data_IF_457548585095
#
_entry.id   IF_457548585095
#
_cell.length_a   1.000
_cell.length_b   1.000
_cell.length_c   1.000
_cell.angle_alpha   90.00
_cell.angle_beta   90.00
_cell.angle_gamma   90.00
#
_symmetry.space_group_name_H-M   'P 1'
#
loop_
_entity.id
_entity.type
_entity.pdbx_description
1 polymer ?
#
# COMPACT_ATOMS: atom_id res chain seq x y z
N UNK A 1 20.80 15.71 15.24
CA UNK A 1 20.44 16.60 14.95
C UNK A 1 18.91 16.62 15.09
N UNK A 2 18.45 17.60 15.88
CA UNK A 2 16.75 17.63 15.95
C UNK A 2 15.57 18.84 15.56
N UNK A 3 14.59 18.16 14.71
CA UNK A 3 13.37 19.22 14.31
C UNK A 3 12.33 19.22 15.61
N UNK A 4 11.78 20.32 15.85
CA UNK A 4 10.30 20.66 17.13
C UNK A 4 9.66 20.91 15.93
N UNK A 5 8.36 20.50 15.99
CA UNK A 5 7.04 20.43 15.34
C UNK A 5 7.33 20.71 14.16
N UNK A 6 5.98 19.87 13.12
CA UNK A 6 5.94 19.60 12.23
C UNK A 6 7.21 18.90 11.29
N UNK A 7 8.02 18.70 12.05
CA UNK A 7 9.33 18.02 11.52
C UNK A 7 8.92 17.54 9.72
N UNK A 8 10.02 17.55 8.82
CA UNK A 8 10.05 16.73 7.58
C UNK A 8 11.55 16.11 7.44
N UNK A 9 12.06 15.01 7.34
CA UNK A 9 13.03 14.40 6.57
C UNK A 9 12.71 13.88 5.65
N UNK A 10 13.57 13.93 4.51
CA UNK A 10 13.89 13.05 3.56
C UNK A 10 15.09 12.09 3.51
N UNK A 11 15.07 10.62 2.76
CA UNK A 11 15.96 9.94 2.56
C UNK A 11 15.81 10.53 1.03
N UNK A 12 16.90 8.76 -0.16
CA UNK A 12 16.73 8.31 -0.97
C UNK A 12 15.31 7.66 -1.36
N UNK A 13 15.22 7.05 -0.07
CA UNK A 13 14.32 5.94 0.04
C UNK A 13 12.83 6.02 0.36
N UNK A 14 12.92 7.42 1.00
CA UNK A 14 12.00 7.21 2.08
C UNK A 14 11.54 9.13 2.33
N UNK A 15 10.18 9.64 2.83
CA UNK A 15 9.75 11.03 3.13
C UNK A 15 9.05 10.61 4.75
N UNK A 16 9.85 11.74 5.81
CA UNK A 16 9.03 11.25 7.26
C UNK A 16 8.68 12.59 7.32
N UNK A 17 7.55 12.19 8.06
CA UNK A 17 6.57 13.91 8.57
C UNK A 17 6.65 13.20 9.96
N UNK A 18 6.56 13.98 11.18
CA UNK A 18 6.57 14.10 12.69
C UNK A 18 6.35 15.16 13.55
N UNK A 19 6.39 14.88 14.79
CA UNK A 19 6.55 16.70 15.69
C UNK A 19 7.57 16.66 15.72
N UNK A 20 8.43 15.31 16.24
CA UNK A 20 10.08 15.36 17.12
C UNK A 20 10.78 14.59 15.45
N UNK A 21 11.84 14.72 15.01
CA UNK A 21 12.81 13.96 14.57
C UNK A 21 14.29 14.23 14.64
N UNK A 22 14.76 13.12 15.13
CA UNK A 22 15.94 13.21 16.18
C UNK A 22 16.97 11.91 14.67
N UNK A 23 18.21 13.11 13.74
CA UNK A 23 18.98 12.66 13.06
C UNK A 23 20.24 11.70 14.11
N UNK A 24 20.78 10.35 13.71
CA UNK A 24 21.96 10.10 14.02
C UNK A 24 22.85 10.20 12.87
N UNK A 25 23.61 10.80 12.91
CA UNK A 25 25.13 11.05 12.00
C UNK A 25 26.13 10.46 12.55
N UNK A 26 26.94 9.69 11.95
CA UNK A 26 28.35 8.77 12.01
C UNK A 26 29.10 9.41 10.48
N UNK A 27 30.89 9.63 10.15
CA UNK A 27 31.28 9.65 9.51
C UNK A 27 30.57 10.48 8.34
N UNK A 28 29.72 11.70 8.72
CA UNK A 28 29.16 12.64 8.04
C UNK A 28 28.21 11.70 7.23
N UNK A 29 27.45 11.00 7.63
CA UNK A 29 26.59 9.68 6.86
C UNK A 29 25.50 9.58 7.79
N UNK A 30 24.27 9.66 7.52
CA UNK A 30 23.10 9.24 7.84
C UNK A 30 23.08 7.85 8.69
N UNK A 31 22.88 7.42 9.73
CA UNK A 31 22.90 6.23 10.33
C UNK A 31 21.20 5.92 10.25
N UNK A 32 20.90 6.86 11.25
CA UNK A 32 19.55 6.12 11.85
C UNK A 32 18.40 7.21 12.10
N UNK A 33 16.88 7.57 11.52
CA UNK A 33 16.43 8.45 12.31
C UNK A 33 15.41 7.48 12.90
N UNK A 34 15.03 8.32 14.09
CA UNK A 34 14.20 8.22 15.00
C UNK A 34 12.77 9.72 14.91
N UNK A 35 11.65 9.42 15.21
CA UNK A 35 10.79 10.17 15.07
C UNK A 35 9.50 9.86 16.14
N UNK A 36 8.94 10.60 16.85
CA UNK A 36 7.56 10.32 18.12
C UNK A 36 6.96 11.59 17.45
N UNK A 37 5.84 11.30 18.08
CA UNK A 37 4.80 13.08 18.45
C UNK A 37 3.48 12.41 18.80
N UNK A 38 2.51 13.01 19.46
CA UNK A 38 1.66 13.16 20.41
C UNK A 38 0.49 13.70 19.58
N UNK A 39 0.72 14.90 18.75
CA UNK A 39 -0.18 15.69 17.93
C UNK A 39 -0.25 15.08 16.23
N UNK A 40 0.95 15.11 15.66
CA UNK A 40 1.20 14.33 14.93
C UNK A 40 2.19 13.15 14.67
N UNK A 41 1.51 12.08 14.65
CA UNK A 41 1.93 10.31 14.86
C UNK A 41 3.05 10.80 13.31
N UNK A 42 4.03 9.97 14.07
CA UNK A 42 4.96 9.67 12.42
C UNK A 42 4.82 8.90 11.32
N UNK A 43 4.92 9.42 10.03
CA UNK A 43 4.13 9.02 9.15
C UNK A 43 5.59 9.37 8.01
N UNK A 44 5.92 8.02 7.52
CA UNK A 44 7.06 7.81 6.46
C UNK A 44 6.01 6.88 5.22
N UNK A 45 6.27 7.62 3.79
CA UNK A 45 6.21 7.09 2.78
C UNK A 45 7.75 7.08 1.76
N UNK A 46 7.46 5.73 1.61
CA UNK A 46 8.29 5.50 0.56
C UNK A 46 7.84 4.93 -0.93
N UNK A 47 8.61 4.48 -1.88
CA UNK A 47 7.70 4.71 -3.36
C UNK A 47 7.01 3.55 -3.50
N UNK A 48 6.97 2.30 -2.46
CA UNK A 48 6.47 1.23 -2.36
C UNK A 48 5.23 0.76 -1.37
N UNK A 49 5.34 1.66 -0.29
CA UNK A 49 4.59 1.42 1.21
C UNK A 49 4.99 3.06 2.25
N UNK A 50 3.27 3.11 2.75
CA UNK A 50 3.28 4.30 3.75
C UNK A 50 3.21 3.23 4.88
N UNK A 51 3.96 4.00 6.80
CA UNK A 51 4.13 3.72 7.98
C UNK A 51 3.76 4.73 8.48
N UNK A 52 3.01 4.52 9.30
CA UNK A 52 2.09 5.46 10.38
C UNK A 52 2.16 4.52 11.52
N UNK A 53 3.16 5.27 13.10
CA UNK A 53 2.84 4.58 14.01
C UNK A 53 3.17 5.63 15.27
N UNK A 54 3.26 5.13 16.40
CA UNK A 54 3.45 6.37 17.52
C UNK A 54 4.52 6.56 17.67
N UNK A 55 5.79 6.14 17.19
CA UNK A 55 7.08 6.31 17.08
C UNK A 55 7.64 5.67 15.82
N UNK A 56 8.88 5.82 15.27
CA UNK A 56 8.96 5.17 14.04
C UNK A 56 10.58 5.49 14.37
N UNK A 57 11.44 4.56 13.50
CA UNK A 57 12.90 4.27 13.77
C UNK A 57 13.11 4.10 12.31
N UNK A 58 14.27 4.41 11.21
CA UNK A 58 14.52 4.32 9.82
C UNK A 58 16.02 3.38 10.13
N UNK A 59 16.36 2.62 10.20
CA UNK A 59 18.21 2.22 9.76
C UNK A 59 18.66 2.28 8.52
N UNK A 60 19.12 3.47 8.54
CA UNK A 60 19.91 3.72 7.43
C UNK A 60 21.32 3.94 7.28
N UNK A 61 22.35 2.98 7.29
CA UNK A 61 23.62 2.95 7.56
C UNK A 61 24.58 3.46 6.22
N UNK A 62 24.93 4.16 6.47
CA UNK A 62 26.02 5.07 5.14
C UNK A 62 24.80 5.66 4.27
N UNK A 63 24.03 5.62 4.73
CA UNK A 63 22.62 6.13 3.77
C UNK A 63 21.66 5.12 3.17
N UNK A 64 21.85 3.83 3.69
CA UNK A 64 21.41 2.60 2.66
C UNK A 64 20.27 2.09 3.68
N UNK A 65 19.04 2.18 3.25
CA UNK A 65 18.08 2.01 3.94
C UNK A 65 18.08 0.50 4.25
N UNK A 66 18.03 0.03 5.71
CA UNK A 66 17.97 -1.12 6.03
C UNK A 66 16.81 -2.17 6.22
N UNK A 67 16.13 -1.04 7.51
CA UNK A 67 15.45 -1.12 8.20
C UNK A 67 14.18 -0.03 8.62
N UNK A 68 12.94 -0.48 8.53
CA UNK A 68 11.87 0.35 9.41
C UNK A 68 11.22 -0.56 9.99
N UNK A 69 11.00 0.45 11.58
CA UNK A 69 10.34 -0.07 12.85
C UNK A 69 9.54 0.61 12.82
N UNK A 70 8.17 0.65 13.26
CA UNK A 70 6.89 1.38 13.68
C UNK A 70 6.62 0.79 15.05
N UNK A 71 6.56 1.36 15.89
CA UNK A 71 5.88 0.89 17.34
C UNK A 71 4.70 2.04 17.62
N UNK A 72 3.61 1.39 18.55
CA UNK A 72 2.31 1.62 18.92
C UNK A 72 1.33 2.11 17.66
N UNK A 73 0.41 1.44 17.65
CA UNK A 73 -0.72 1.79 16.16
C UNK A 73 -0.09 1.44 15.39
N UNK A 74 0.90 0.40 15.27
CA UNK A 74 1.86 0.80 13.85
C UNK A 74 1.08 -0.04 12.68
N UNK A 75 0.92 0.91 11.48
CA UNK A 75 -0.60 0.58 10.44
C UNK A 75 0.19 1.20 9.15
N UNK A 76 0.18 -0.11 8.32
CA UNK A 76 1.23 0.30 6.76
C UNK A 76 0.59 0.04 5.83
N UNK A 77 0.86 0.90 4.60
CA UNK A 77 -0.52 0.58 3.82
C UNK A 77 0.69 -0.04 2.43
N UNK A 78 0.32 -0.65 1.20
CA UNK A 78 0.68 -0.79 0.23
C UNK A 78 0.83 0.34 -0.78
N UNK A 79 1.51 0.59 -1.43
CA UNK A 79 1.73 1.40 -2.77
C UNK A 79 0.03 1.27 -3.25
N UNK A 80 -0.88 1.86 -3.95
CA UNK A 80 -1.90 1.20 -4.64
C UNK A 80 -1.69 0.89 -5.73
N UNK A 81 -2.05 -0.30 -6.42
CA UNK A 81 -1.88 -0.67 -7.65
C UNK A 81 -3.27 0.06 -8.55
N UNK A 82 -3.11 0.08 -9.98
CA UNK A 82 -3.55 0.75 -11.36
C UNK A 82 -5.25 -0.23 -10.78
N UNK A 83 -5.07 -1.53 -10.67
CA UNK A 83 -6.50 -2.25 -10.37
C UNK A 83 -6.91 -2.62 -9.46
N UNK A 84 -6.60 -2.00 -8.16
CA UNK A 84 -7.35 -2.13 -6.79
C UNK A 84 -8.51 -0.56 -7.20
N UNK A 85 -9.45 -0.68 -6.82
CA UNK A 85 -10.63 0.50 -6.85
C UNK A 85 -9.98 1.65 -5.93
N UNK A 86 -9.97 2.74 -6.11
CA UNK A 86 -9.32 3.48 -5.69
C UNK A 86 -9.66 4.12 -3.98
N UNK A 87 -10.20 3.43 -3.49
CA UNK A 87 -10.78 3.26 -1.82
C UNK A 87 -10.30 2.02 -1.34
N UNK A 88 -9.78 1.35 -2.07
CA UNK A 88 -9.43 -0.13 -1.58
C UNK A 88 -7.38 -0.08 -1.51
N UNK A 89 -7.21 -0.62 -0.27
CA UNK A 89 -5.14 -1.09 -0.13
C UNK A 89 -5.27 -1.84 0.05
N UNK A 90 -4.04 -2.78 0.11
CA UNK A 90 -4.00 -3.51 1.26
C UNK A 90 -3.09 -3.00 2.27
N UNK A 91 -3.34 -3.52 3.37
CA UNK A 91 -2.86 -3.05 4.53
C UNK A 91 -2.79 -3.79 5.58
N UNK A 92 -1.63 -3.61 6.36
CA UNK A 92 -1.12 -4.64 7.72
C UNK A 92 -1.04 -3.33 8.97
N UNK A 93 -1.14 -4.13 10.00
CA UNK A 93 -0.98 -3.33 11.44
C UNK A 93 -1.23 -4.19 12.51
N UNK A 94 -0.82 -3.49 13.87
CA UNK A 94 -0.56 -4.26 14.90
C UNK A 94 0.21 -2.88 15.64
N UNK A 95 0.63 -3.76 17.05
CA UNK A 95 1.28 -3.08 17.92
C UNK A 95 2.53 -2.54 17.55
N UNK A 96 3.40 -3.49 16.57
CA UNK A 96 4.55 -2.96 16.26
C UNK A 96 4.73 -3.70 14.49
N UNK A 97 5.46 -2.81 13.74
CA UNK A 97 5.88 -3.16 12.30
C UNK A 97 7.15 -3.20 12.29
N UNK A 98 8.09 -4.04 11.57
CA UNK A 98 9.47 -4.09 10.92
C UNK A 98 9.31 -4.55 10.02
N UNK A 99 10.13 -3.63 8.50
CA UNK A 99 10.08 -3.72 7.81
C UNK A 99 11.35 -3.70 6.89
N UNK A 100 12.05 -5.04 6.43
CA UNK A 100 13.49 -5.45 6.20
C UNK A 100 13.75 -5.21 4.77
N UNK A 101 14.78 -4.69 4.20
CA UNK A 101 15.23 -4.41 2.74
C UNK A 101 16.76 -4.98 2.93
N UNK A 102 16.86 -5.62 1.62
CA UNK A 102 17.99 -5.81 0.72
C UNK A 102 18.18 -5.35 0.03
N UNK A 103 19.74 -5.35 -0.32
CA UNK A 103 20.28 -4.69 -1.31
C UNK A 103 20.52 -4.91 -2.46
N UNK A 104 20.02 -4.09 -3.62
CA UNK A 104 20.26 -4.87 -4.95
C UNK A 104 20.63 -3.46 -5.74
N UNK A 105 21.37 -4.00 -6.89
CA UNK A 105 21.85 -3.19 -7.64
C UNK A 105 20.87 -2.76 -9.01
N UNK A 106 20.47 -1.57 -9.01
CA UNK A 106 19.47 -0.85 -9.84
C UNK A 106 20.29 -1.51 -11.27
N UNK A 107 19.26 -1.55 -12.37
CA UNK A 107 19.93 -2.13 -13.32
C UNK A 107 19.93 -1.21 -14.36
N UNK A 108 19.40 -0.23 -14.11
CA UNK A 108 19.77 1.37 -14.81
C UNK A 108 20.85 1.97 -15.02
N UNK A 109 20.91 2.27 -13.74
CA UNK A 109 21.28 3.21 -12.61
C UNK A 109 22.91 2.60 -12.27
N UNK A 110 23.10 1.17 -12.13
CA UNK A 110 23.82 0.75 -11.18
C UNK A 110 24.40 0.94 -9.73
N UNK A 111 23.38 1.89 -9.23
CA UNK A 111 23.20 2.41 -8.33
C UNK A 111 22.89 1.62 -6.93
N UNK A 112 23.21 1.12 -6.19
CA UNK A 112 22.88 0.75 -4.56
C UNK A 112 21.20 1.32 -4.47
N UNK A 113 20.32 -0.14 -4.51
CA UNK A 113 18.75 0.29 -4.45
C UNK A 113 18.28 -0.49 -2.84
N UNK A 114 17.56 -0.13 -2.17
CA UNK A 114 17.04 -0.79 -1.16
C UNK A 114 15.16 -1.27 -1.28
N UNK A 115 15.30 -3.01 -1.49
CA UNK A 115 14.41 -3.53 -2.28
C UNK A 115 13.56 -3.97 -1.03
N UNK A 116 12.35 -4.04 -0.75
CA UNK A 116 11.44 -5.00 0.22
C UNK A 116 11.81 -6.19 0.34
N UNK A 117 11.89 -6.74 1.53
CA UNK A 117 12.15 -8.33 1.47
C UNK A 117 11.34 -9.10 2.64
N UNK A 118 10.66 -8.34 3.63
CA UNK A 118 10.69 -8.97 4.47
C UNK A 118 9.64 -7.81 5.10
N UNK A 119 8.00 -7.61 5.48
CA UNK A 119 7.53 -7.16 6.88
C UNK A 119 6.51 -7.64 7.57
N UNK A 120 6.78 -7.99 8.97
CA UNK A 120 6.23 -8.22 10.14
C UNK A 120 5.42 -7.16 10.77
N UNK A 121 4.36 -7.90 11.11
CA UNK A 121 3.41 -7.42 12.20
C UNK A 121 3.58 -8.03 13.12
N UNK A 122 3.69 -7.43 14.93
CA UNK A 122 3.19 -8.35 15.83
C UNK A 122 2.30 -7.38 16.46
N UNK A 123 1.21 -8.03 17.32
CA UNK A 123 0.76 -7.34 18.33
C UNK A 123 -0.31 -8.23 18.57
N UNK A 124 -1.21 -8.23 19.72
CA UNK A 124 -2.58 -9.00 20.03
C UNK A 124 -4.10 -7.91 19.78
N UNK A 125 -4.73 -7.81 18.63
CA UNK A 125 -4.23 -8.56 17.02
C UNK A 125 -2.95 -7.91 15.89
N UNK A 126 -2.59 -8.72 15.55
CA UNK A 126 -1.94 -8.15 14.53
C UNK A 126 -3.19 -8.58 13.17
N UNK A 127 -3.04 -7.66 12.36
CA UNK A 127 -4.16 -7.76 11.23
C UNK A 127 -3.65 -7.51 9.97
N UNK A 128 -4.67 -8.09 8.73
CA UNK A 128 -3.92 -7.81 7.41
C UNK A 128 -4.86 -8.11 6.43
N UNK A 129 -5.11 -7.04 5.46
CA UNK A 129 -6.33 -7.50 4.50
C UNK A 129 -4.97 -7.15 2.87
N UNK A 130 -5.58 -8.15 2.56
CA UNK A 130 -4.69 -8.55 0.91
C UNK A 130 -5.61 -7.97 -0.01
N UNK A 131 -5.54 -7.74 -1.48
CA UNK A 131 -6.32 -8.03 -2.57
C UNK A 131 -5.60 -8.67 -3.41
N UNK A 132 -6.65 -9.65 -4.27
CA UNK A 132 -5.48 -10.59 -4.70
C UNK A 132 -6.12 -10.60 -6.48
N UNK A 133 -5.79 -9.35 -6.97
CA UNK A 133 -6.56 -9.55 -8.79
C UNK A 133 -6.02 -10.67 -9.48
N UNK A 134 -7.60 -11.48 -9.91
CA UNK A 134 -6.55 -11.98 -11.09
C UNK A 134 -6.66 -11.70 -12.36
N UNK A 135 -5.58 -11.64 -13.19
CA UNK A 135 -5.30 -11.02 -14.08
C UNK A 135 -5.95 -11.96 -15.61
N UNK A 136 -6.49 -13.09 -15.19
CA UNK A 136 -7.26 -13.56 -16.48
C UNK A 136 -8.78 -13.59 -15.88
N UNK A 137 -8.70 -12.61 -15.51
CA UNK A 137 -10.64 -12.62 -15.10
C UNK A 137 -11.08 -11.26 -15.49
N UNK A 138 -12.03 -11.64 -16.91
CA UNK A 138 -12.72 -10.63 -17.57
C UNK A 138 -13.93 -10.33 -17.14
N UNK A 139 -14.54 -10.63 -16.12
CA UNK A 139 -15.79 -10.57 -15.81
C UNK A 139 -16.14 -9.13 -14.93
N UNK A 140 -15.12 -8.27 -14.48
CA UNK A 140 -14.71 -7.28 -13.46
C UNK A 140 -15.14 -7.21 -12.39
N UNK A 141 -15.67 -9.03 -11.71
CA UNK A 141 -16.39 -8.88 -10.57
C UNK A 141 -15.05 -8.81 -9.36
N UNK A 142 -14.03 -8.20 -9.20
CA UNK A 142 -13.03 -7.41 -8.25
C UNK A 142 -12.27 -8.32 -8.00
N UNK A 143 -11.47 -8.42 -7.33
CA UNK A 143 -10.07 -8.92 -6.68
C UNK A 143 -11.19 -9.56 -5.55
N UNK A 144 -10.59 -11.07 -5.35
CA UNK A 144 -10.36 -11.64 -3.73
C UNK A 144 -9.79 -11.00 -2.93
N UNK A 145 -9.98 -10.90 -1.75
CA UNK A 145 -9.95 -10.58 -0.36
C UNK A 145 -9.40 -11.72 0.28
N UNK A 146 -8.44 -11.52 0.96
CA UNK A 146 -8.02 -12.13 2.20
C UNK A 146 -7.84 -11.20 3.17
N UNK A 147 -8.56 -11.37 4.72
CA UNK A 147 -8.26 -10.78 6.30
C UNK A 147 -8.19 -11.78 6.82
N UNK A 148 -6.63 -11.50 7.30
CA UNK A 148 -6.15 -12.45 8.25
C UNK A 148 -5.54 -12.00 9.87
N UNK A 149 -5.96 -12.13 11.15
CA UNK A 149 -5.68 -12.00 12.26
C UNK A 149 -4.88 -12.78 12.75
N UNK A 150 -3.86 -12.34 14.15
CA UNK A 150 -2.98 -13.30 14.53
C UNK A 150 -2.30 -12.91 16.03
N UNK A 151 -1.37 -13.33 16.50
CA UNK A 151 -0.09 -12.11 17.31
C UNK A 151 0.64 -12.26 16.47
N UNK A 152 1.35 -12.31 15.08
CA UNK A 152 2.45 -12.12 14.49
C UNK A 152 1.70 -12.41 12.30
N UNK A 153 2.19 -11.48 11.83
CA UNK A 153 2.06 -12.05 10.24
C UNK A 153 3.29 -11.27 9.70
N UNK A 154 3.56 -12.41 8.73
CA UNK A 154 4.95 -12.05 8.47
C UNK A 154 4.90 -12.26 6.88
N UNK A 155 5.01 -11.24 5.74
CA UNK A 155 5.45 -11.62 4.66
C UNK A 155 6.80 -10.90 4.29
N UNK A 156 6.56 -12.31 3.33
CA UNK A 156 7.94 -12.60 2.88
C UNK A 156 8.01 -12.28 1.67
N UNK A 157 8.46 -11.52 0.57
CA UNK A 157 9.07 -10.53 -0.90
C UNK A 157 9.71 -11.58 -1.43
N UNK A 158 8.79 -11.93 -2.68
CA UNK A 158 10.02 -12.39 -3.70
C UNK A 158 9.98 -11.03 -4.78
N UNK A 159 11.33 -10.69 -5.08
CA UNK A 159 11.47 -9.55 -5.63
C UNK A 159 10.71 -8.61 -5.51
N UNK A 160 9.84 -7.92 -5.92
CA UNK A 160 8.42 -7.24 -6.06
C UNK A 160 6.85 -7.61 -5.98
N UNK A 161 6.87 -8.84 -5.54
CA UNK A 161 5.64 -9.78 -5.14
C UNK A 161 5.90 -10.57 -4.39
N UNK A 162 4.40 -10.69 -3.10
CA UNK A 162 4.60 -11.25 -2.00
C UNK A 162 4.77 -12.75 -2.50
N UNK A 163 5.75 -13.27 -2.12
CA UNK A 163 5.97 -14.54 -1.59
C UNK A 163 5.33 -15.49 -1.25
N UNK A 164 5.32 -15.29 0.45
CA UNK A 164 4.15 -15.70 1.23
C UNK A 164 3.77 -15.27 2.37
N UNK A 165 2.94 -15.54 2.83
CA UNK A 165 1.92 -14.91 4.04
C UNK A 165 2.12 -15.78 5.23
N UNK A 166 2.37 -15.80 6.25
CA UNK A 166 2.58 -16.56 7.23
C UNK A 166 2.03 -15.65 8.84
N UNK A 167 0.52 -16.71 9.28
CA UNK A 167 -0.16 -15.83 10.34
C UNK A 167 0.56 -16.92 11.72
N UNK A 168 0.85 -16.54 12.65
CA UNK A 168 1.13 -16.88 13.74
C UNK A 168 0.22 -16.98 14.87
N UNK A 169 -0.18 -17.53 16.12
CA UNK A 169 -0.54 -17.58 17.24
C UNK A 169 -2.03 -17.99 17.26
N UNK A 170 -2.92 -17.53 18.20
CA UNK A 170 -3.98 -17.73 17.49
C UNK A 170 -4.88 -17.14 16.35
N UNK A 171 -5.25 -17.56 14.75
CA UNK A 171 -4.53 -17.03 13.92
C UNK A 171 -6.29 -17.49 13.50
N UNK A 172 -6.64 -16.40 12.99
CA UNK A 172 -8.40 -16.65 12.50
C UNK A 172 -7.98 -15.59 10.83
N UNK A 173 -9.35 -15.53 10.22
CA UNK A 173 -9.32 -14.85 8.88
C UNK A 173 -10.65 -15.24 8.48
N UNK A 174 -10.95 -14.32 6.64
CA UNK A 174 -11.96 -14.83 5.90
C UNK A 174 -10.89 -14.55 4.90
N UNK A 175 -11.59 -15.55 3.88
CA UNK A 175 -11.13 -15.57 2.48
C UNK A 175 -12.59 -15.28 1.27
N UNK A 176 -12.59 -14.24 1.32
CA UNK A 176 -13.69 -13.47 0.15
C UNK A 176 -13.31 -13.80 -1.59
N UNK A 177 -14.10 -14.44 -2.16
CA UNK A 177 -13.98 -14.26 -4.07
C UNK A 177 -15.13 -13.43 -4.23
N UNK A 178 -14.49 -12.77 -5.25
CA UNK A 178 -15.97 -11.75 -5.80
C UNK A 178 -17.27 -12.78 -6.26
N UNK A 179 -18.21 -12.23 -6.01
CA UNK A 179 -19.80 -12.75 -6.52
C UNK A 179 -19.42 -13.06 -8.34
N UNK A 180 -19.86 -14.15 -8.38
CA UNK A 180 -20.19 -14.28 -10.26
C UNK A 180 -20.49 -13.35 -10.72
N UNK A 181 -20.73 -12.42 -12.05
CA UNK A 181 -21.51 -11.55 -12.84
C UNK A 181 -22.83 -12.32 -12.99
N UNK A 182 -23.73 -11.77 -12.73
CA UNK A 182 -25.23 -12.61 -12.79
C UNK A 182 -25.11 -12.17 -14.86
N UNK A 183 -24.97 -13.25 -15.07
CA UNK A 183 -25.37 -13.37 -16.88
C UNK A 183 -26.79 -12.69 -16.94
N UNK A 184 -26.94 -11.71 -18.35
CA UNK A 184 -28.02 -10.67 -18.31
C UNK A 184 -29.03 -11.71 -18.63
N UNK A 185 -29.77 -11.86 -18.33
CA UNK A 185 -31.41 -12.61 -18.86
C UNK A 185 -31.29 -12.66 -20.38
N UNK A 186 -31.09 -13.26 -21.28
CA UNK A 186 -31.18 -13.18 -22.75
C UNK A 186 -32.74 -13.01 -22.70
N UNK A 187 -33.53 -13.42 -22.03
CA UNK A 187 -35.04 -13.16 -22.64
C UNK A 187 -35.29 -11.73 -22.37
N UNK A 188 -34.86 -10.69 -21.83
CA UNK A 188 -35.14 -9.35 -21.50
C UNK A 188 -35.38 -8.91 -23.05
N UNK A 189 -36.40 -8.59 -23.72
CA UNK A 189 -36.88 -7.93 -25.08
C UNK A 189 -36.09 -6.52 -24.73
N UNK A 190 -35.42 -6.47 -25.70
CA UNK A 190 -34.98 -4.75 -26.28
C UNK A 190 -36.19 -3.93 -26.05
N UNK A 191 -36.58 -2.75 -25.49
CA UNK A 191 -36.98 -1.59 -25.37
C UNK A 191 -37.02 -0.92 -27.21
N UNK A 192 -38.58 -1.27 -27.56
CA UNK A 192 -38.28 -0.41 -29.13
C UNK A 192 -37.60 0.72 -28.62
N UNK A 193 -37.33 1.19 -29.92
CA UNK A 193 -35.92 2.20 -30.29
C UNK A 193 -37.41 3.57 -30.20
N UNK A 194 -36.94 4.73 -29.89
CA UNK A 194 -37.65 5.52 -29.75
C UNK A 194 -38.23 6.01 -31.57
N UNK A 195 -39.35 6.88 -31.59
CA UNK A 195 -39.35 7.24 -33.59
C UNK A 195 -38.66 8.02 -33.37
N UNK A 196 -38.37 8.62 -35.00
CA UNK A 196 -36.97 9.63 -34.85
C UNK A 196 -37.97 10.63 -35.40
N UNK A 197 -37.22 11.86 -35.09
CA UNK A 197 -37.50 12.97 -35.26
C UNK A 197 -38.23 13.59 -36.37
N UNK A 198 -39.59 14.35 -36.67
CA UNK A 198 -39.77 14.50 -37.82
C UNK A 198 -38.95 15.50 -38.94
N UNK A 199 -38.70 14.98 -39.99
CA UNK A 199 -38.42 15.70 -40.89
C UNK A 199 -38.23 17.49 -40.63
N UNK A 200 -37.73 18.16 -40.96
CA UNK A 200 -37.56 19.18 -41.09
C UNK A 200 -38.05 19.75 -42.68
N UNK A 201 -39.27 20.83 -42.93
CA UNK A 201 -39.72 21.25 -44.09
C UNK A 201 -38.83 21.95 -45.20
N UNK A 202 -38.48 21.03 -46.14
CA UNK A 202 -37.49 21.65 -47.09
C UNK A 202 -38.45 23.36 -47.73
N UNK A 203 -37.35 24.13 -47.66
CA UNK A 203 -37.36 25.75 -48.41
C UNK A 203 -37.96 25.65 -49.79
N UNK A 204 -39.31 26.34 -50.66
CA UNK A 204 -40.25 26.23 -51.56
C UNK A 204 -38.66 27.17 -52.33
N UNK A 205 -38.91 26.58 -53.49
CA UNK A 205 -37.66 27.36 -54.78
C UNK A 205 -38.99 28.52 -55.43
N UNK A 206 -38.65 29.37 -55.34
CA UNK A 206 -39.80 30.66 -56.17
C UNK A 206 -39.20 30.81 -57.37
N UNK A 207 -40.01 31.18 -58.49
CA UNK A 207 -39.78 30.39 -59.86
C UNK A 207 -38.95 31.48 -60.82
#
# INVERSE_FOLDING_TARGET
MKALGQGKATGADWTLTADTIDLRIADRLLQQTFAWGDTTRPHAISALYTIQSDSLAIDSPGEVLTESRGFGNAFSTAKRDSTTPAKETDWITGDSLTIRFVQEQDSITHRPRSRLHELVSRGSPARALTHHPNERDTTNAGPSINYSRGSRITVAMLKDRIDRVVVAGKADGVHLEPRPAVEADSLKRAAPSAPPPPRAPRPSASP
#
